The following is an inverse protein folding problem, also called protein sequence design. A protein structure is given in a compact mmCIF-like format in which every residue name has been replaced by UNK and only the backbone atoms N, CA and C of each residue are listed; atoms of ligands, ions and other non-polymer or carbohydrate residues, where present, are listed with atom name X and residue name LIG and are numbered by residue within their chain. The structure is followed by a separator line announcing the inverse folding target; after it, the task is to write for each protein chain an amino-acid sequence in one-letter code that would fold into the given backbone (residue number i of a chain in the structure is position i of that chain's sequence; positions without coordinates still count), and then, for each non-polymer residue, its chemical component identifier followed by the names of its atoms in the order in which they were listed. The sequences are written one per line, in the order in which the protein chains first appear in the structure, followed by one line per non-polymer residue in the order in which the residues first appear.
data_IF_909388878174
#
_entry.id   IF_909388878174
#
_cell.length_a   1.000
_cell.length_b   1.000
_cell.length_c   1.000
_cell.angle_alpha   90.00
_cell.angle_beta   90.00
_cell.angle_gamma   90.00
#
_symmetry.space_group_name_H-M   'P 1'
#
loop_
_entity.id
_entity.type
_entity.pdbx_description
1 polymer ?
#
# COMPACT_ATOMS: atom_id res chain seq x y z
N UNK A 1 -9.07 16.24 31.87
CA UNK A 1 -9.73 15.87 31.17
C UNK A 1 -9.34 15.91 29.53
N UNK A 2 -9.54 14.72 28.57
CA UNK A 2 -9.07 14.45 27.44
C UNK A 2 -9.92 15.25 26.34
N UNK A 3 -8.98 15.70 25.64
CA UNK A 3 -9.97 16.87 23.77
C UNK A 3 -10.61 15.73 23.87
N UNK A 4 -11.77 16.02 23.09
CA UNK A 4 -12.59 15.06 22.06
C UNK A 4 -12.41 15.71 20.75
N UNK A 5 -12.42 15.30 19.73
CA UNK A 5 -11.28 15.31 18.48
C UNK A 5 -12.35 14.60 17.49
N UNK A 6 -12.99 14.99 16.86
CA UNK A 6 -14.08 14.89 15.61
C UNK A 6 -13.79 14.81 14.43
N UNK A 7 -13.49 13.58 13.80
CA UNK A 7 -13.06 13.31 12.70
C UNK A 7 -14.45 12.83 11.42
N UNK A 8 -14.76 13.63 10.77
CA UNK A 8 -15.81 13.60 9.81
C UNK A 8 -14.97 12.80 8.35
N UNK A 9 -15.56 11.80 7.57
CA UNK A 9 -14.90 11.00 7.08
C UNK A 9 -15.61 11.40 5.39
N UNK A 10 -14.52 12.26 4.68
CA UNK A 10 -15.27 12.22 2.89
C UNK A 10 -16.41 11.49 2.79
N UNK A 11 -17.47 12.00 1.47
CA UNK A 11 -18.50 10.99 1.52
C UNK A 11 -17.74 9.85 0.56
N UNK A 12 -16.85 9.92 -0.25
CA UNK A 12 -15.90 8.50 -0.78
C UNK A 12 -14.50 8.41 -0.19
N UNK A 13 -14.12 7.90 -0.08
CA UNK A 13 -12.50 7.81 -0.15
C UNK A 13 -12.18 6.39 -1.11
N UNK A 14 -11.10 6.97 -1.85
CA UNK A 14 -10.54 6.19 -2.95
C UNK A 14 -8.83 5.85 -3.54
N UNK A 15 -8.68 5.24 -3.43
CA UNK A 15 -7.23 4.93 -3.60
C UNK A 15 -6.77 5.75 -4.91
N UNK A 16 -6.41 7.05 -4.62
CA UNK A 16 -6.14 8.18 -5.66
C UNK A 16 -5.13 9.30 -4.90
N UNK A 17 -4.70 9.98 -5.87
CA UNK A 17 -4.29 11.25 -4.69
C UNK A 17 -5.32 12.01 -3.73
N UNK A 18 -6.12 11.97 -4.11
CA UNK A 18 -7.33 12.57 -2.74
C UNK A 18 -7.65 11.82 -1.73
N UNK A 19 -7.78 10.86 -1.83
CA UNK A 19 -7.81 9.43 -1.10
C UNK A 19 -6.36 9.74 -0.02
N UNK A 20 -5.48 10.03 -1.07
CA UNK A 20 -4.18 9.52 -0.02
C UNK A 20 -4.05 11.20 0.19
N UNK A 21 -4.37 12.51 -0.12
CA UNK A 21 -3.93 13.73 0.75
C UNK A 21 -5.03 13.95 1.78
N UNK A 22 -6.42 12.65 1.46
CA UNK A 22 -6.80 13.29 3.09
C UNK A 22 -6.15 12.83 3.97
N UNK A 23 -5.59 11.50 3.86
CA UNK A 23 -4.81 10.96 5.08
C UNK A 23 -3.61 11.30 5.58
N UNK A 24 -3.32 12.12 4.80
CA UNK A 24 -1.96 13.21 4.71
C UNK A 24 -2.32 14.15 5.62
N UNK A 25 -3.39 14.56 5.59
CA UNK A 25 -4.28 15.62 6.20
C UNK A 25 -4.48 15.40 7.64
N UNK A 26 -4.96 14.47 7.68
CA UNK A 26 -5.06 13.58 8.88
C UNK A 26 -4.28 13.20 10.04
N UNK A 27 -2.92 12.44 9.20
CA UNK A 27 -2.23 12.35 9.90
C UNK A 27 -1.44 13.74 10.64
N UNK A 28 -1.65 14.85 10.02
CA UNK A 28 -0.96 16.10 10.39
C UNK A 28 -1.61 16.41 11.17
N UNK A 29 -3.23 16.64 11.47
CA UNK A 29 -3.84 17.29 12.23
C UNK A 29 -3.84 16.32 14.08
N UNK A 30 -3.26 15.03 13.95
CA UNK A 30 -4.10 13.97 14.59
C UNK A 30 -2.44 13.89 15.11
N UNK A 31 -1.88 15.08 15.83
CA UNK A 31 -0.71 15.01 16.52
C UNK A 31 -0.26 15.11 17.65
N UNK A 32 -1.64 15.16 18.51
CA UNK A 32 -1.59 14.84 19.95
C UNK A 32 -1.99 14.31 20.81
N UNK A 33 -1.41 14.00 21.86
CA UNK A 33 -1.66 13.03 22.86
C UNK A 33 -2.87 13.03 23.67
N UNK A 34 -3.42 11.67 24.10
CA UNK A 34 -3.97 11.87 25.15
C UNK A 34 -5.58 12.72 24.66
N UNK A 35 -5.77 12.42 23.61
CA UNK A 35 -7.49 12.57 23.50
C UNK A 35 -7.98 11.67 23.14
N UNK A 36 -9.53 12.00 22.91
CA UNK A 36 -10.57 10.98 22.04
C UNK A 36 -11.26 11.18 21.00
N UNK A 37 -10.89 10.56 19.95
CA UNK A 37 -11.26 10.72 18.51
C UNK A 37 -11.93 9.85 18.17
N UNK A 38 -13.12 10.97 17.48
CA UNK A 38 -14.18 10.33 16.39
C UNK A 38 -14.10 10.27 15.09
N UNK A 39 -14.06 8.80 14.52
CA UNK A 39 -14.06 8.95 13.60
C UNK A 39 -15.68 8.78 12.54
N UNK A 40 -16.02 9.31 12.41
CA UNK A 40 -17.43 9.45 11.95
C UNK A 40 -17.43 9.49 10.47
N UNK A 41 -18.32 8.43 10.21
CA UNK A 41 -18.92 7.71 8.98
C UNK A 41 -19.83 8.11 8.47
N UNK A 42 -20.86 8.68 9.07
CA UNK A 42 -22.51 9.25 8.79
C UNK A 42 -22.59 9.25 7.60
N UNK A 43 -21.89 10.18 6.53
CA UNK A 43 -21.90 10.92 5.51
C UNK A 43 -20.96 9.75 4.28
N UNK A 44 -20.04 9.12 4.98
CA UNK A 44 -18.95 8.27 3.91
C UNK A 44 -20.11 7.02 3.35
N UNK A 45 -20.11 6.70 2.70
CA UNK A 45 -20.96 6.09 1.77
C UNK A 45 -20.21 4.83 0.90
N UNK A 46 -18.68 5.02 0.51
CA UNK A 46 -17.77 4.25 -0.04
C UNK A 46 -16.04 4.78 0.76
N UNK A 47 -15.46 3.42 0.73
CA UNK A 47 -14.05 3.46 1.30
C UNK A 47 -13.12 2.05 0.59
N UNK A 48 -12.53 2.11 -0.40
CA UNK A 48 -11.67 1.74 -0.62
C UNK A 48 -10.79 0.52 0.29
N UNK A 49 -10.92 -0.59 0.41
CA UNK A 49 -10.19 -1.67 1.37
C UNK A 49 -8.91 -1.73 1.60
N UNK A 50 -8.38 -1.49 0.49
CA UNK A 50 -7.00 -1.41 0.62
C UNK A 50 -6.64 -0.20 1.47
N UNK A 51 -7.21 0.88 0.96
CA UNK A 51 -6.94 2.31 2.39
C UNK A 51 -6.91 1.68 4.00
N UNK A 52 -7.45 0.40 4.25
CA UNK A 52 -7.27 0.36 5.48
C UNK A 52 -6.03 -0.17 6.30
N UNK A 53 -5.24 0.12 5.01
CA UNK A 53 -3.89 -0.32 5.60
C UNK A 53 -3.21 1.05 6.14
N UNK A 54 -3.76 2.34 5.38
CA UNK A 54 -3.20 3.32 5.77
C UNK A 54 -3.98 3.91 7.40
N UNK A 55 -5.40 3.84 7.50
CA UNK A 55 -6.40 3.71 8.30
C UNK A 55 -5.62 2.86 9.39
N UNK A 56 -5.34 1.93 9.59
CA UNK A 56 -4.65 1.25 10.66
C UNK A 56 -3.49 1.63 11.43
N UNK A 57 -2.43 1.65 10.07
CA UNK A 57 -1.33 2.55 10.27
C UNK A 57 -1.48 3.77 11.25
N UNK A 58 -2.55 4.38 11.21
CA UNK A 58 -2.84 5.67 11.56
C UNK A 58 -3.24 5.57 13.15
N UNK A 59 -3.98 4.51 13.53
CA UNK A 59 -4.65 4.00 14.34
C UNK A 59 -3.83 3.32 15.10
N UNK A 60 -2.91 2.66 14.98
CA UNK A 60 -1.94 2.29 16.05
C UNK A 60 -0.56 3.48 16.18
N UNK A 61 -0.68 4.22 15.88
CA UNK A 61 0.02 5.64 15.67
C UNK A 61 -0.24 5.94 17.01
N UNK A 62 -1.97 5.92 16.98
CA UNK A 62 -2.51 7.09 17.93
C UNK A 62 -3.12 6.24 19.40
N UNK A 63 -3.07 5.00 19.19
CA UNK A 63 -2.86 4.05 20.73
C UNK A 63 -1.54 4.16 21.16
N UNK A 64 -0.44 4.18 20.42
CA UNK A 64 0.95 4.79 20.83
C UNK A 64 1.06 6.21 21.58
N UNK A 65 0.25 6.96 21.16
CA UNK A 65 0.15 8.33 21.72
C UNK A 65 -0.72 8.34 22.76
N UNK A 66 -1.41 6.94 23.40
CA UNK A 66 -1.96 7.19 24.44
C UNK A 66 -3.57 7.73 24.16
N UNK A 67 -4.19 7.86 22.69
CA UNK A 67 -5.18 8.05 22.61
C UNK A 67 -6.26 7.36 22.48
N UNK A 68 -7.71 7.64 22.55
CA UNK A 68 -8.42 6.55 22.41
C UNK A 68 -9.42 7.18 21.20
N UNK A 69 -9.69 6.18 20.40
CA UNK A 69 -10.72 6.38 19.11
C UNK A 69 -11.76 5.28 19.21
N UNK A 70 -12.90 5.75 18.57
CA UNK A 70 -14.41 5.64 18.31
C UNK A 70 -14.71 5.30 16.61
N UNK A 71 -15.33 4.84 16.32
CA UNK A 71 -16.15 4.44 15.00
C UNK A 71 -17.76 5.21 15.05
N UNK A 72 -18.33 5.91 14.93
CA UNK A 72 -19.60 6.26 14.57
C UNK A 72 -20.16 6.11 13.11
N UNK A 73 -21.55 6.58 13.00
CA UNK A 73 -22.20 6.49 11.56
C UNK A 73 -21.99 5.87 11.06
N UNK A 74 -21.51 4.25 10.59
CA UNK A 74 -21.40 3.50 9.80
C UNK A 74 -22.16 3.49 8.45
N UNK A 75 -22.41 3.69 8.00
CA UNK A 75 -23.34 3.36 6.48
C UNK A 75 -22.30 1.59 6.11
N UNK A 76 -23.78 1.36 5.56
CA UNK A 76 -23.44 -0.28 5.11
C UNK A 76 -22.56 -1.17 4.05
N UNK A 77 -21.80 0.21 3.17
CA UNK A 77 -20.91 -0.15 2.66
C UNK A 77 -19.22 -0.14 3.05
N UNK A 78 -19.20 0.99 3.78
CA UNK A 78 -17.93 0.77 4.85
C UNK A 78 -17.33 -0.05 5.22
N UNK A 79 -19.00 -0.29 6.42
CA UNK A 79 -19.11 -1.24 7.23
C UNK A 79 -18.50 -2.58 7.03
N UNK A 80 -19.26 -3.02 5.90
CA UNK A 80 -19.15 -4.76 4.95
C UNK A 80 -17.56 -4.54 4.67
N UNK A 81 -17.12 -3.50 4.30
CA UNK A 81 -15.60 -3.63 3.41
C UNK A 81 -14.64 -3.70 4.97
N UNK A 82 -14.48 -3.03 5.72
CA UNK A 82 -13.89 -3.06 7.16
C UNK A 82 -14.16 -4.29 7.73
N UNK A 83 -15.55 -5.24 7.64
CA UNK A 83 -16.00 -5.97 8.52
C UNK A 83 -15.02 -7.35 7.80
N UNK A 84 -15.55 -7.50 6.43
CA UNK A 84 -14.94 -8.58 5.25
C UNK A 84 -13.55 -8.69 5.05
N UNK A 85 -12.57 -7.33 5.35
CA UNK A 85 -10.98 -7.35 5.11
C UNK A 85 -10.34 -7.66 6.83
N UNK A 86 -11.35 -7.91 7.71
CA UNK A 86 -10.77 -8.30 8.94
C UNK A 86 -10.56 -7.01 10.08
N UNK A 87 -10.35 -5.38 9.16
CA UNK A 87 -10.00 -4.68 10.20
C UNK A 87 -11.01 -4.26 11.30
N UNK A 88 -12.25 -3.90 11.45
CA UNK A 88 -13.01 -4.28 12.37
C UNK A 88 -12.75 -4.74 13.78
N UNK A 89 -12.89 -6.14 13.66
CA UNK A 89 -12.12 -7.40 14.69
C UNK A 89 -10.90 -6.79 14.86
N UNK A 90 -9.82 -6.14 14.30
CA UNK A 90 -8.35 -5.76 15.07
C UNK A 90 -8.46 -4.79 15.80
N UNK A 91 -9.35 -3.23 15.64
CA UNK A 91 -9.41 -2.20 16.39
C UNK A 91 -10.70 -2.28 17.13
N UNK A 92 -11.76 -3.13 17.22
CA UNK A 92 -13.03 -3.10 17.88
C UNK A 92 -13.19 -4.22 18.88
N UNK A 93 -14.02 -4.84 19.07
CA UNK A 93 -14.73 -6.19 19.67
C UNK A 93 -15.54 -6.59 18.84
N UNK A 94 -15.79 -5.75 17.68
CA UNK A 94 -16.44 -7.14 16.85
C UNK A 94 -16.14 -8.92 16.45
N UNK A 95 -17.16 -9.05 15.89
CA UNK A 95 -16.48 -10.62 15.27
C UNK A 95 -15.89 -10.36 14.29
N UNK A 96 -14.75 -11.72 14.38
CA UNK A 96 -14.05 -11.67 13.06
C UNK A 96 -15.02 -12.64 12.20
N UNK A 97 -15.60 -11.39 10.65
CA UNK A 97 -15.97 -12.09 10.05
C UNK A 97 -15.54 -13.28 9.06
N UNK A 98 -16.04 -14.29 8.22
CA UNK A 98 -15.57 -15.18 7.26
C UNK A 98 -14.88 -14.22 5.94
N UNK A 99 -13.96 -14.89 5.81
CA UNK A 99 -12.98 -13.99 4.59
C UNK A 99 -13.80 -14.34 3.60
N UNK A 100 -14.08 -13.09 3.00
CA UNK A 100 -14.34 -12.84 1.27
C UNK A 100 -13.44 -13.14 0.27
N UNK A 101 -13.52 -14.01 -0.64
CA UNK A 101 -12.85 -13.69 -1.75
C UNK A 101 -12.27 -12.63 -2.58
N UNK A 102 -13.37 -11.49 -2.18
CA UNK A 102 -13.02 -10.18 -2.77
C UNK A 102 -12.18 -9.30 -1.64
N UNK A 103 -11.66 -9.57 -0.52
CA UNK A 103 -11.03 -9.42 0.24
C UNK A 103 -9.74 -9.86 0.26
N UNK A 104 -8.48 -8.58 0.71
CA UNK A 104 -7.16 -8.98 0.96
C UNK A 104 -7.17 -8.79 2.63
N UNK A 105 -6.97 -9.55 3.38
CA UNK A 105 -7.45 -9.31 4.70
C UNK A 105 -6.23 -8.20 5.18
N UNK A 106 -6.81 -7.17 6.30
CA UNK A 106 -5.70 -6.34 7.13
C UNK A 106 -4.79 -7.02 7.78
N UNK A 107 -3.63 -6.63 7.55
CA UNK A 107 -2.15 -7.53 8.20
C UNK A 107 -1.38 -6.47 8.34
N UNK A 108 -0.49 -6.50 9.50
CA UNK A 108 0.93 -6.13 9.95
C UNK A 108 2.10 -6.95 10.14
N UNK A 109 3.55 -6.69 9.87
CA UNK A 109 4.37 -7.43 9.20
C UNK A 109 5.87 -6.53 9.62
N UNK A 110 6.53 -7.53 10.33
CA UNK A 110 7.54 -7.18 10.98
C UNK A 110 8.79 -7.46 9.61
N UNK A 111 9.97 -7.09 10.30
CA UNK A 111 10.98 -7.38 9.17
C UNK A 111 11.57 -9.25 9.05
N UNK A 112 11.13 -9.54 10.78
CA UNK A 112 11.34 -10.97 10.34
C UNK A 112 10.31 -11.75 10.08
N UNK A 113 9.42 -11.63 10.09
CA UNK A 113 7.94 -11.81 9.24
C UNK A 113 8.20 -12.15 7.72
N UNK A 114 9.11 -12.61 6.88
CA UNK A 114 9.31 -12.23 5.46
C UNK A 114 8.85 -13.32 5.20
N UNK A 115 8.87 -14.68 5.42
CA UNK A 115 8.48 -16.33 4.83
C UNK A 115 6.88 -15.46 5.29
N UNK A 116 6.13 -15.50 6.20
CA UNK A 116 4.81 -15.14 6.25
C UNK A 116 4.26 -14.05 5.29
N UNK A 117 4.89 -13.00 4.98
CA UNK A 117 4.12 -11.78 4.58
C UNK A 117 4.48 -12.43 2.92
N UNK A 118 5.43 -13.08 2.39
CA UNK A 118 5.64 -14.10 1.30
C UNK A 118 4.36 -14.91 0.94
N UNK A 119 4.30 -15.66 1.93
CA UNK A 119 3.06 -16.62 1.84
C UNK A 119 1.92 -15.79 2.10
N UNK A 120 1.54 -14.97 2.79
CA UNK A 120 0.17 -14.26 2.67
C UNK A 120 0.07 -13.48 1.44
N UNK A 121 1.08 -12.89 0.74
CA UNK A 121 1.10 -12.11 -0.77
C UNK A 121 0.71 -13.46 -1.79
N UNK A 122 1.52 -14.33 -1.87
CA UNK A 122 1.05 -15.42 -2.58
C UNK A 122 -0.71 -16.02 -2.71
N UNK A 123 -0.84 -16.29 -1.03
CA UNK A 123 -2.43 -16.89 -0.99
C UNK A 123 -3.61 -15.81 -1.01
N UNK A 124 -3.66 -14.47 -0.78
CA UNK A 124 -4.31 -13.72 -0.67
C UNK A 124 -4.44 -12.60 -1.81
N UNK A 125 -3.21 -13.11 -2.60
CA UNK A 125 -3.29 -11.89 -4.16
C UNK A 125 -3.18 -13.40 -5.14
N UNK A 126 -1.79 -13.44 -5.28
CA UNK A 126 -1.90 -14.64 -6.48
C UNK A 126 -2.18 -15.66 -7.21
N UNK A 127 -2.96 -16.32 -5.70
CA UNK A 127 -3.50 -17.36 -5.85
C UNK A 127 -4.98 -17.54 -6.04
N UNK A 128 -5.44 -16.12 -5.96
CA UNK A 128 -7.03 -15.64 -6.40
C UNK A 128 -7.18 -16.03 -7.58
N UNK A 129 -9.19 -16.28 -8.15
CA UNK A 129 -9.30 -16.08 -9.42
C UNK A 129 -8.79 -15.00 -9.77
N UNK A 130 -8.76 -14.95 -11.14
CA UNK A 130 -8.83 -13.91 -12.14
C UNK A 130 -7.46 -12.82 -12.08
N UNK A 131 -6.43 -13.71 -10.92
CA UNK A 131 -5.21 -13.34 -11.12
C UNK A 131 -4.99 -13.40 -12.85
N UNK A 132 -3.50 -12.67 -13.48
CA UNK A 132 -2.48 -12.98 -14.69
C UNK A 132 -1.77 -14.20 -14.12
N UNK A 133 -1.89 -15.16 -15.37
CA UNK A 133 -1.20 -16.36 -15.54
C UNK A 133 0.22 -16.28 -15.27
N UNK A 134 0.80 -16.87 -14.49
CA UNK A 134 2.63 -16.27 -14.17
C UNK A 134 3.14 -18.11 -14.23
N UNK A 135 4.15 -17.89 -14.63
CA UNK A 135 5.14 -19.30 -14.76
C UNK A 135 5.61 -19.15 -13.39
N UNK A 136 6.18 -20.16 -11.96
CA UNK A 136 6.05 -20.71 -10.83
C UNK A 136 7.18 -19.49 -10.95
N UNK A 137 8.56 -19.28 -11.69
CA UNK A 137 9.43 -19.02 -11.35
C UNK A 137 9.22 -16.75 -11.64
N UNK A 138 8.46 -16.54 -12.30
CA UNK A 138 7.97 -15.01 -12.68
C UNK A 138 6.83 -15.01 -11.26
N UNK A 139 6.38 -16.07 -10.94
CA UNK A 139 5.67 -15.25 -9.70
C UNK A 139 6.38 -15.40 -8.20
N UNK A 140 7.53 -16.43 -8.07
CA UNK A 140 8.39 -16.06 -7.19
C UNK A 140 9.11 -14.72 -6.92
N UNK A 141 9.70 -14.14 -8.20
CA UNK A 141 10.77 -13.13 -8.29
C UNK A 141 9.35 -11.77 -8.23
N UNK A 142 8.42 -11.84 -8.42
CA UNK A 142 7.44 -10.62 -8.60
C UNK A 142 7.15 -10.59 -7.12
N UNK A 143 6.57 -12.04 -5.96
CA UNK A 143 6.59 -11.99 -4.62
C UNK A 143 7.66 -11.42 -4.11
N UNK A 144 9.21 -11.57 -4.39
CA UNK A 144 10.64 -11.20 -3.65
C UNK A 144 10.44 -9.22 -4.33
N UNK A 145 10.07 -9.19 -5.24
CA UNK A 145 9.70 -7.58 -5.70
C UNK A 145 8.98 -7.15 -4.98
N UNK A 146 7.60 -7.49 -4.48
CA UNK A 146 6.97 -6.89 -3.57
C UNK A 146 7.47 -6.65 -2.26
N UNK A 147 7.69 -7.71 -1.78
CA UNK A 147 8.84 -8.30 -0.67
C UNK A 147 9.42 -6.94 -0.25
N UNK A 148 10.75 -6.90 -1.19
CA UNK A 148 11.97 -6.27 -1.22
C UNK A 148 11.22 -4.18 -1.22
N UNK A 149 9.77 -3.93 -1.74
CA UNK A 149 9.15 -3.12 -1.36
C UNK A 149 8.95 -2.72 0.46
N UNK A 150 8.36 -3.61 1.07
CA UNK A 150 8.24 -3.98 2.40
C UNK A 150 9.36 -3.94 3.05
N UNK A 151 10.37 -4.56 2.62
CA UNK A 151 12.38 -4.54 3.71
C UNK A 151 12.27 -2.82 3.64
N UNK A 152 12.39 -2.58 2.28
CA UNK A 152 12.32 -0.78 2.63
C UNK A 152 12.10 0.04 3.03
N UNK A 153 10.75 0.04 3.16
CA UNK A 153 9.85 0.41 3.86
C UNK A 153 10.30 0.39 5.74
N UNK A 154 10.95 -0.74 5.93
CA UNK A 154 10.90 -1.22 7.57
C UNK A 154 12.33 -0.49 7.85
N UNK A 155 13.45 -0.70 6.49
CA UNK A 155 14.80 -0.65 6.79
C UNK A 155 15.44 0.69 6.83
N UNK A 156 14.80 1.04 5.61
CA UNK A 156 15.20 3.31 5.30
C UNK A 156 14.05 3.45 6.14
N UNK A 157 12.95 3.49 5.99
CA UNK A 157 11.57 4.11 7.02
C UNK A 157 11.96 4.33 8.36
N UNK A 158 12.90 3.25 8.75
CA UNK A 158 12.80 2.46 10.36
C UNK A 158 11.79 2.49 10.79
N UNK A 159 10.71 1.87 10.57
CA UNK A 159 9.18 1.36 11.37
C UNK A 159 9.39 0.52 11.80
N UNK A 160 8.46 -0.04 12.43
CA UNK A 160 8.87 -1.54 12.90
C UNK A 160 7.83 -2.30 12.08
N UNK A 161 7.00 -1.91 11.68
CA UNK A 161 5.84 -2.55 10.83
C UNK A 161 5.35 -2.35 9.33
N UNK A 162 5.46 -2.71 8.54
CA UNK A 162 4.15 -2.57 7.32
C UNK A 162 3.29 -3.46 7.67
N UNK A 163 2.31 -2.65 6.92
CA UNK A 163 0.89 -2.42 6.91
C UNK A 163 0.25 -2.51 5.74
N UNK A 164 -0.78 -3.55 5.45
CA UNK A 164 -0.93 -4.32 4.21
C UNK A 164 -2.65 -4.48 4.19
N UNK A 165 -3.25 -4.17 2.93
CA UNK A 165 -4.66 -4.58 3.04
C UNK A 165 -4.96 -4.76 1.56
N UNK A 166 -6.06 -5.25 1.01
CA UNK A 166 -6.19 -4.75 -0.78
C UNK A 166 -7.88 -5.42 -0.54
N UNK A 167 -8.17 -5.21 -1.42
CA UNK A 167 -9.93 -5.43 -2.14
C UNK A 167 -9.57 -5.72 -3.73
N UNK A 168 -10.63 -6.96 -4.06
CA UNK A 168 -11.02 -7.02 -5.72
C UNK A 168 -11.89 -6.51 -6.01
N UNK A 169 -11.98 -5.83 -7.07
CA UNK A 169 -13.00 -5.04 -8.00
C UNK A 169 -13.57 -5.83 -8.93
N UNK A 170 -14.12 -6.78 -9.09
CA UNK A 170 -14.43 -7.47 -10.47
C UNK A 170 -16.04 -6.91 -11.11
N UNK A 171 -16.46 -5.77 -10.29
CA UNK A 171 -17.53 -5.56 -10.91
C UNK A 171 -17.16 -4.12 -11.69
N UNK A 172 -16.23 -3.78 -11.43
CA UNK A 172 -15.70 -2.40 -12.04
C UNK A 172 -16.00 -2.44 -13.75
N UNK A 173 -15.78 -1.58 -14.96
CA UNK A 173 -15.67 -1.65 -16.13
C UNK A 173 -14.61 -1.90 -16.46
N UNK A 174 -13.60 -1.65 -15.43
CA UNK A 174 -12.23 -2.55 -15.47
C UNK A 174 -11.44 -3.46 -14.33
N UNK A 175 -12.03 -4.69 -14.28
CA UNK A 175 -11.50 -5.67 -13.46
C UNK A 175 -10.20 -5.18 -12.75
N UNK A 176 -10.11 -5.12 -11.51
CA UNK A 176 -9.12 -4.75 -10.80
C UNK A 176 -8.74 -5.52 -9.42
N UNK A 177 -7.68 -5.54 -8.75
CA UNK A 177 -7.63 -5.76 -7.33
C UNK A 177 -6.27 -4.74 -7.03
N UNK A 178 -6.76 -4.06 -5.92
CA UNK A 178 -6.10 -3.16 -5.38
C UNK A 178 -5.09 -3.43 -3.98
N UNK A 179 -3.89 -3.10 -4.04
CA UNK A 179 -3.52 -3.76 -2.54
C UNK A 179 -2.43 -2.97 -1.86
N UNK A 180 -2.36 -2.35 -0.97
CA UNK A 180 -1.82 -1.30 -0.49
C UNK A 180 -0.50 -1.45 0.90
N UNK A 181 0.45 -0.66 0.55
CA UNK A 181 1.67 -1.52 1.94
C UNK A 181 2.08 -0.09 2.25
N UNK A 182 1.95 0.12 3.31
CA UNK A 182 2.24 1.14 4.46
C UNK A 182 3.35 1.56 5.81
N UNK A 183 3.54 2.55 5.40
CA UNK A 183 4.68 2.40 6.97
C UNK A 183 4.68 4.25 7.30
N UNK A 184 5.07 4.44 8.14
CA UNK A 184 5.41 5.72 9.13
C UNK A 184 6.12 5.66 9.84
N UNK A 185 7.34 6.06 8.52
CA UNK A 185 8.40 6.28 9.10
C UNK A 185 9.42 7.15 8.20
N UNK A 186 10.72 7.02 8.31
CA UNK A 186 11.78 7.74 7.53
C UNK A 186 10.95 8.05 5.89
N UNK A 187 10.81 9.08 5.51
CA UNK A 187 10.16 9.20 4.48
C UNK A 187 11.34 8.91 2.98
N UNK A 188 11.27 8.13 1.83
CA UNK A 188 11.93 8.33 0.55
C UNK A 188 12.20 9.73 0.58
N UNK A 189 11.78 11.02 0.58
CA UNK A 189 12.47 12.26 0.54
C UNK A 189 13.69 12.41 1.09
N UNK A 190 13.39 11.99 2.63
CA UNK A 190 14.54 12.29 3.45
C UNK A 190 15.75 11.48 3.36
N UNK A 191 15.21 9.95 2.68
CA UNK A 191 16.54 9.02 2.14
C UNK A 191 16.98 9.23 1.43
N UNK A 192 16.77 9.89 0.15
CA UNK A 192 17.26 10.54 -1.01
C UNK A 192 17.80 11.54 -0.75
N UNK A 193 17.43 12.52 -0.37
CA UNK A 193 18.26 13.83 0.11
C UNK A 193 19.31 13.84 0.86
N UNK A 194 19.32 13.27 2.04
CA UNK A 194 20.32 12.55 2.04
C UNK A 194 21.59 12.00 1.47
N UNK A 195 20.89 11.02 1.31
CA UNK A 195 22.18 10.29 0.26
C UNK A 195 22.74 11.22 -0.71
N UNK A 196 21.79 11.69 -1.63
CA UNK A 196 22.21 12.63 -2.75
C UNK A 196 23.04 14.18 -2.01
N UNK A 197 22.88 14.55 -0.88
CA UNK A 197 23.37 15.80 -0.48
C UNK A 197 22.82 17.21 -0.96
N UNK A 198 21.01 16.56 -1.27
CA UNK A 198 20.07 17.40 -2.26
C UNK A 198 19.19 17.87 -1.08
N UNK A 199 18.38 18.42 -2.39
CA UNK A 199 16.81 18.86 -1.18
C UNK A 199 15.68 19.00 -2.20
N UNK A 200 15.57 17.82 -3.15
CA UNK A 200 14.54 17.43 -3.89
C UNK A 200 12.97 17.10 -3.57
N UNK A 201 11.88 17.79 -4.45
CA UNK A 201 11.06 17.54 -4.09
C UNK A 201 10.75 16.46 -3.47
N UNK A 202 9.64 15.80 -2.99
CA UNK A 202 8.64 14.02 -3.04
C UNK A 202 8.86 13.44 -4.03
N UNK A 203 8.24 14.33 -4.82
CA UNK A 203 7.99 13.50 -6.35
C UNK A 203 9.11 12.98 -6.99
N UNK A 204 9.77 14.08 -6.83
CA UNK A 204 11.64 14.09 -7.63
C UNK A 204 12.17 13.07 -6.91
N UNK A 205 12.07 12.53 -5.82
CA UNK A 205 12.93 11.53 -4.82
C UNK A 205 11.91 10.01 -5.26
N UNK A 206 10.67 10.33 -5.19
CA UNK A 206 10.46 9.18 -5.43
C UNK A 206 10.97 8.56 -7.02
N UNK A 207 10.47 9.58 -8.14
CA UNK A 207 10.88 9.18 -9.42
C UNK A 207 12.41 8.49 -9.32
N UNK A 208 13.46 9.39 -8.70
CA UNK A 208 14.78 9.23 -8.64
C UNK A 208 15.02 7.45 -7.69
N UNK A 209 14.23 7.25 -6.64
CA UNK A 209 14.45 5.90 -6.21
C UNK A 209 13.63 5.12 -7.00
N UNK A 210 12.52 5.30 -7.96
CA UNK A 210 11.80 4.10 -9.19
C UNK A 210 13.71 3.85 -10.11
N UNK A 211 14.16 4.77 -10.55
CA UNK A 211 15.30 4.77 -11.47
C UNK A 211 15.90 4.03 -11.43
N UNK A 212 16.10 3.12 -12.59
CA UNK A 212 17.43 1.40 -12.59
C UNK A 212 18.64 1.86 -12.05
N UNK A 213 19.14 1.01 -11.35
CA UNK A 213 20.32 1.68 -10.35
C UNK A 213 20.32 2.28 -9.61
N UNK A 214 19.64 3.29 -9.05
CA UNK A 214 19.79 4.13 -8.30
C UNK A 214 19.19 3.52 -6.62
N UNK A 215 20.24 3.70 -6.22
CA UNK A 215 19.83 2.89 -4.17
C UNK A 215 20.56 3.80 -3.58
N UNK A 216 19.95 4.08 -2.18
CA UNK A 216 20.47 4.90 -1.00
C UNK A 216 21.01 3.47 0.01
N UNK A 217 21.20 1.76 -0.80
CA UNK A 217 21.83 1.04 0.09
C UNK A 217 23.13 1.18 0.09
N UNK A 218 23.92 1.33 1.17
CA UNK A 218 25.07 1.75 1.34
C UNK A 218 26.20 -0.25 1.25
N UNK A 219 26.53 -0.50 0.31
CA UNK A 219 27.04 -1.97 0.32
C UNK A 219 27.32 -2.11 -1.18
N UNK A 220 27.53 -3.57 -1.58
CA UNK A 220 27.82 -4.42 -2.70
C UNK A 220 26.77 -5.09 -3.26
N UNK A 221 25.30 -4.84 -2.52
CA UNK A 221 24.11 -5.55 -2.74
C UNK A 221 23.64 -4.59 -3.95
N UNK A 222 22.74 -5.37 -5.33
CA UNK A 222 22.39 -4.68 -6.07
C UNK A 222 20.82 -4.12 -5.67
N UNK A 223 20.96 -2.78 -5.72
CA UNK A 223 19.81 -2.84 -5.59
C UNK A 223 18.77 -2.00 -6.69
N UNK A 224 17.52 -1.97 -6.39
CA UNK A 224 16.41 -1.49 -7.60
C UNK A 224 16.29 -2.42 -8.26
N UNK A 225 16.73 -3.90 -8.14
CA UNK A 225 16.07 -5.08 -9.32
C UNK A 225 14.41 -5.35 -9.15
N UNK A 226 14.09 -5.28 -7.85
CA UNK A 226 13.09 -5.85 -7.39
C UNK A 226 11.86 -4.81 -7.86
N UNK A 227 12.03 -3.09 -7.54
CA UNK A 227 11.17 -2.49 -8.31
C UNK A 227 11.18 -2.24 -9.79
N UNK A 228 11.64 -2.63 -10.28
CA UNK A 228 11.84 -2.68 -11.78
C UNK A 228 11.23 -3.97 -12.45
N UNK A 229 11.44 -5.01 -11.82
CA UNK A 229 10.18 -6.46 -12.25
C UNK A 229 9.04 -5.88 -12.03
N UNK A 230 8.44 -4.76 -10.61
CA UNK A 230 7.31 -4.70 -10.57
C UNK A 230 6.72 -3.73 -11.55
N UNK A 231 7.80 -2.65 -12.17
CA UNK A 231 7.63 -1.86 -13.09
C UNK A 231 6.93 -2.80 -14.40
N UNK A 232 7.55 -3.57 -14.47
CA UNK A 232 7.70 -4.07 -15.59
C UNK A 232 6.19 -5.22 -15.45
N UNK A 233 5.81 -5.86 -14.35
CA UNK A 233 4.55 -6.65 -14.67
C UNK A 233 3.22 -5.32 -14.32
N UNK A 234 3.49 -4.37 -13.87
CA UNK A 234 2.48 -3.04 -14.41
C UNK A 234 2.07 -2.71 -15.19
N UNK A 235 3.47 -2.31 -16.06
CA UNK A 235 3.24 -2.16 -17.87
C UNK A 235 2.55 -2.97 -18.57
N UNK A 236 2.82 -4.54 -18.40
CA UNK A 236 2.68 -5.24 -18.75
C UNK A 236 0.96 -5.87 -18.92
N UNK A 237 0.53 -6.00 -17.38
CA UNK A 237 -0.81 -6.08 -17.06
C UNK A 237 -1.66 -4.63 -17.44
N UNK A 238 -1.26 -3.43 -17.83
CA UNK A 238 -1.65 -2.32 -17.84
C UNK A 238 -2.57 -1.97 -16.88
N UNK A 239 -1.75 -2.37 -15.52
CA UNK A 239 -2.10 -1.61 -14.05
C UNK A 239 -1.53 -0.35 -13.95
N UNK A 240 -1.80 -0.43 -12.32
CA UNK A 240 -0.79 0.93 -11.83
C UNK A 240 -0.14 0.81 -10.40
N UNK A 241 0.96 1.81 -10.50
CA UNK A 241 2.04 1.81 -9.42
C UNK A 241 1.85 2.99 -8.61
N UNK A 242 1.28 3.39 -7.44
CA UNK A 242 1.23 4.08 -6.84
C UNK A 242 1.94 4.65 -5.59
N UNK A 243 3.08 5.66 -5.68
CA UNK A 243 3.71 6.52 -4.81
C UNK A 243 3.44 7.59 -4.14
N UNK A 244 3.03 7.42 -2.37
CA UNK A 244 2.80 8.70 -1.73
C UNK A 244 4.09 9.12 -0.51
N UNK A 245 4.73 9.55 -0.68
CA UNK A 245 5.74 9.71 0.52
C UNK A 245 6.46 11.10 0.42
N UNK A 246 6.21 11.73 1.90
CA UNK A 246 6.12 13.21 1.88
C UNK A 246 5.40 14.10 1.42
N UNK A 247 5.88 15.17 0.85
CA UNK A 247 4.77 16.28 -0.39
C UNK A 247 4.50 15.26 -1.81
N UNK A 248 5.27 14.28 -2.13
CA UNK A 248 5.42 13.55 -3.20
C UNK A 248 4.43 12.64 -3.26
N UNK A 249 3.43 12.47 -4.59
CA UNK A 249 3.11 11.57 -5.76
C UNK A 249 3.33 11.43 -6.62
N UNK A 250 3.44 10.12 -6.89
CA UNK A 250 3.90 9.36 -8.94
C UNK A 250 3.09 7.91 -8.76
N UNK A 251 2.15 7.68 -10.22
CA UNK A 251 1.89 7.44 -10.77
C UNK A 251 2.49 6.66 -11.67
N UNK A 252 2.56 5.14 -12.27
CA UNK A 252 3.22 4.90 -12.98
C UNK A 252 1.68 4.05 -13.70
N UNK A 253 1.47 4.35 -14.89
CA UNK A 253 0.53 3.91 -15.55
C UNK A 253 0.68 3.63 -17.17
N UNK A 254 0.24 3.16 -18.26
CA UNK A 254 0.49 2.94 -19.09
C UNK A 254 1.83 2.90 -19.48
N UNK A 255 3.12 2.78 -19.14
CA UNK A 255 4.61 3.34 -19.25
C UNK A 255 4.96 4.64 -18.88
N UNK A 256 3.90 5.53 -18.78
CA UNK A 256 3.95 6.76 -17.87
C UNK A 256 3.47 7.37 -16.78
N UNK A 257 4.86 8.01 -15.98
CA UNK A 257 4.88 8.64 -14.69
C UNK A 257 4.29 9.75 -14.37
N UNK A 258 2.99 9.70 -13.99
CA UNK A 258 2.53 11.16 -13.51
C UNK A 258 2.92 11.28 -12.31
N UNK A 259 3.09 12.97 -12.24
CA UNK A 259 3.92 13.53 -10.75
C UNK A 259 3.07 14.89 -10.07
N UNK A 260 3.26 14.43 -8.87
CA UNK A 260 2.37 15.81 -8.39
C UNK A 260 3.10 15.82 -7.75
N UNK A 261 2.90 17.16 -6.94
CA UNK A 261 3.10 17.55 -5.12
C UNK A 261 2.06 17.87 -4.63
N UNK A 262 1.71 16.74 -3.46
CA UNK A 262 0.52 16.37 -2.43
C UNK A 262 0.55 17.94 -1.85
N UNK A 263 -0.59 18.16 -1.52
CA UNK A 263 -1.37 19.73 -0.73
C UNK A 263 -0.33 19.33 1.39
N UNK A 264 -0.73 18.12 1.34
CA UNK A 264 -0.59 17.56 2.70
C UNK A 264 0.81 16.39 2.79
N UNK A 265 1.61 16.98 3.99
CA UNK A 265 2.76 15.64 3.85
C UNK A 265 2.37 14.30 4.48
N UNK A 266 2.47 13.00 4.04
CA UNK A 266 2.55 12.08 4.42
C UNK A 266 3.78 11.62 5.19
N UNK A 267 4.05 11.41 6.80
CA UNK A 267 5.25 11.19 7.40
C UNK A 267 5.53 9.81 7.25
N UNK A 268 5.73 8.99 6.07
CA UNK A 268 5.94 7.87 6.08
C UNK A 268 6.01 7.50 4.06
N UNK A 269 6.06 6.03 3.99
CA UNK A 269 5.76 5.57 2.33
C UNK A 269 4.05 4.97 2.44
N UNK A 270 3.42 5.38 1.46
CA UNK A 270 2.43 4.30 0.75
C UNK A 270 2.17 3.83 -0.67
N UNK A 271 2.27 2.55 -1.13
CA UNK A 271 2.65 2.27 -2.36
C UNK A 271 1.61 1.19 -2.45
N UNK A 272 0.77 1.54 -3.42
CA UNK A 272 -0.43 0.77 -3.86
C UNK A 272 -0.17 0.52 -5.17
N UNK A 273 -0.51 -1.33 -5.60
CA UNK A 273 -0.49 -1.63 -6.67
C UNK A 273 -1.79 -1.98 -6.82
N UNK A 274 -2.15 -1.84 -8.48
CA UNK A 274 -3.51 -2.03 -8.80
C UNK A 274 -3.20 -3.28 -10.19
N UNK A 275 -3.78 -4.51 -9.87
CA UNK A 275 -3.14 -5.28 -11.00
C UNK A 275 -4.64 -5.38 -11.91
N UNK A 276 -4.76 -5.51 -12.90
CA UNK A 276 -5.97 -5.67 -13.72
C UNK A 276 -6.76 -7.47 -13.43
N UNK A 277 -7.42 -7.41 -13.56
CA UNK A 277 -8.42 -9.03 -13.14
C UNK A 277 -8.38 -9.62 -14.83
N UNK A 278 -8.24 -10.61 -14.86
CA UNK A 278 -8.87 -11.00 -16.31
C UNK A 278 -7.74 -11.12 -17.67
N UNK A 279 -6.60 -10.56 -17.67
CA UNK A 279 -5.62 -10.43 -18.32
C UNK A 279 -5.17 -11.84 -19.20
N UNK A 280 -5.64 -11.90 -20.56
CA UNK A 280 -5.57 -13.20 -20.87
C UNK A 280 -3.80 -13.31 -21.22
N UNK A 281 -2.66 -12.53 -20.79
CA UNK A 281 -1.14 -12.80 -20.99
C UNK A 281 -0.90 -13.57 -19.91
N UNK A 282 0.16 -13.92 -20.66
CA UNK A 282 1.09 -14.97 -19.63
C UNK A 282 2.31 -14.62 -19.42
N UNK A 283 2.87 -14.52 -18.27
CA UNK A 283 3.83 -13.71 -17.64
C UNK A 283 5.29 -15.22 -17.14
N UNK A 284 6.03 -14.86 -17.92
CA UNK A 284 6.83 -15.66 -17.74
C UNK A 284 8.64 -15.22 -17.89
N UNK A 285 9.61 -15.44 -17.37
CA UNK A 285 10.49 -15.16 -17.12
C UNK A 285 11.61 -15.58 -18.39
N UNK A 286 12.52 -14.60 -18.61
CA UNK A 286 13.67 -15.10 -19.96
C UNK A 286 14.21 -16.23 -19.66
N UNK A 287 14.32 -16.66 -18.56
CA UNK A 287 14.97 -17.79 -17.96
C UNK A 287 13.97 -19.12 -17.67
N UNK A 288 13.15 -18.96 -17.75
CA UNK A 288 12.49 -20.13 -18.16
C UNK A 288 11.55 -20.86 -19.73
N UNK A 289 12.66 -20.14 -20.54
CA UNK A 289 12.29 -20.17 -21.67
C UNK A 289 13.51 -21.16 -21.98
N UNK A 290 13.34 -22.18 -21.96
CA UNK A 290 14.52 -23.06 -21.80
C UNK A 290 14.58 -23.41 -23.51
N UNK A 291 16.18 -22.65 -24.06
CA UNK A 291 16.29 -22.71 -25.09
C UNK A 291 16.18 -24.10 -25.89
N UNK A 292 16.62 -24.81 -25.38
CA UNK A 292 17.02 -26.32 -25.82
C UNK A 292 16.16 -27.26 -26.13
N UNK A 293 14.88 -26.68 -25.95
CA UNK A 293 13.47 -27.52 -26.46
C UNK A 293 12.74 -26.74 -27.16
N UNK A 294 13.01 -26.40 -28.50
CA UNK A 294 12.50 -25.13 -29.12
C UNK A 294 12.55 -26.37 -30.66
N UNK A 295 12.41 -27.07 -30.32
CA UNK A 295 12.12 -28.33 -31.28
C UNK A 295 11.20 -29.44 -31.27
#
# INVERSE_FOLDING_TARGET
LKTIIDVKLPVRIIGDENGYDFFSYLVGEITTSDNEIWFDFSECNWFDGNLCAILGNILDTLKQRNNIFFFKGFQSTPYNTFSRNKFLSVFTDEPIAELDSLTIPYQKFKLEDEQKAKDFIKEQLFDKPGMPKMSFEAKKAILVSIFEVCVNAITHGQCDHVYCCGQFFPNKKTPEVSISFVDLGRTIKANVNDHLGSHLTGNKTILWALDEGNTTKTGNEPGGLGLKLLQNLINYNNGSLQIVSADGFVELKKHVFIEHAMKNYFPGTIITIKLLLGDSNSYILSTDVDTENIF
#
